data_IF_240778323874
#
_entry.id   IF_240778323874
#
_cell.length_a   1.000
_cell.length_b   1.000
_cell.length_c   1.000
_cell.angle_alpha   90.00
_cell.angle_beta   90.00
_cell.angle_gamma   90.00
#
_symmetry.space_group_name_H-M   'P 1'
#
loop_
_entity.id
_entity.type
_entity.pdbx_description
1 polymer ?
#
# COMPACT_ATOMS: atom_id res chain seq x y z
N UNK A 1 3.92 31.58 -24.17
CA UNK A 1 4.35 30.17 -24.19
C UNK A 1 3.12 29.44 -24.57
N UNK A 2 2.88 28.34 -25.34
CA UNK A 2 1.71 27.32 -25.25
C UNK A 2 1.86 26.60 -23.78
N UNK A 3 0.70 27.06 -23.25
CA UNK A 3 0.40 25.98 -21.94
C UNK A 3 0.30 24.63 -22.55
N UNK A 4 1.07 23.89 -23.56
CA UNK A 4 0.82 22.07 -23.23
C UNK A 4 2.30 21.38 -23.12
N UNK A 5 2.21 20.81 -22.79
CA UNK A 5 3.80 20.11 -22.61
C UNK A 5 4.00 19.55 -24.32
N UNK A 6 5.63 19.45 -24.88
CA UNK A 6 6.10 19.42 -25.81
C UNK A 6 7.00 18.24 -25.97
N UNK A 7 7.78 18.24 -24.57
CA UNK A 7 9.18 17.28 -24.57
C UNK A 7 9.02 16.84 -22.82
N UNK A 8 9.34 15.81 -22.31
CA UNK A 8 9.89 15.11 -21.75
C UNK A 8 11.74 15.02 -21.53
N UNK A 9 12.58 15.51 -20.29
CA UNK A 9 13.64 15.03 -19.67
C UNK A 9 13.95 13.97 -18.72
N UNK A 10 14.01 12.92 -19.15
CA UNK A 10 14.40 12.08 -17.88
C UNK A 10 15.78 11.70 -17.72
N UNK A 11 16.13 10.68 -17.13
CA UNK A 11 17.28 10.40 -16.54
C UNK A 11 17.30 8.95 -16.75
N UNK A 12 17.87 8.04 -17.21
CA UNK A 12 17.93 6.42 -17.27
C UNK A 12 19.33 5.99 -16.75
N UNK A 13 19.46 4.33 -16.79
CA UNK A 13 20.61 3.90 -16.99
C UNK A 13 21.70 4.43 -18.02
N UNK A 14 21.37 5.06 -19.05
CA UNK A 14 22.01 5.12 -19.92
C UNK A 14 22.20 6.68 -19.72
N UNK A 15 21.83 7.82 -19.25
CA UNK A 15 21.77 8.69 -18.75
C UNK A 15 21.10 10.02 -19.04
N UNK A 16 21.22 11.38 -19.42
CA UNK A 16 20.07 11.89 -19.45
C UNK A 16 20.01 11.56 -21.15
N UNK A 17 18.53 12.03 -21.37
CA UNK A 17 17.10 11.70 -22.24
C UNK A 17 16.39 12.46 -22.38
N UNK A 18 16.01 13.06 -23.15
CA UNK A 18 14.64 13.77 -24.01
C UNK A 18 14.08 13.16 -25.10
N UNK A 19 12.87 13.17 -24.91
CA UNK A 19 11.72 12.82 -25.84
C UNK A 19 10.58 13.73 -26.43
N UNK A 20 9.95 14.14 -27.07
CA UNK A 20 9.16 14.52 -27.72
C UNK A 20 7.78 13.88 -26.91
N UNK A 21 6.59 14.82 -26.16
CA UNK A 21 5.90 14.23 -25.43
C UNK A 21 4.24 15.13 -25.47
N UNK A 22 3.01 14.69 -25.85
CA UNK A 22 1.90 15.59 -25.73
C UNK A 22 1.43 15.34 -24.41
N UNK A 23 1.40 14.24 -23.45
CA UNK A 23 1.30 13.75 -22.69
C UNK A 23 2.59 12.97 -21.64
N UNK A 24 2.63 13.19 -20.27
CA UNK A 24 3.32 12.38 -19.54
C UNK A 24 1.95 11.81 -18.03
N UNK A 25 2.48 10.49 -18.31
CA UNK A 25 1.41 9.70 -17.02
C UNK A 25 2.44 9.16 -16.24
N UNK A 26 2.51 10.17 -14.59
CA UNK A 26 3.20 9.60 -13.60
C UNK A 26 2.69 8.80 -12.65
N UNK A 27 3.68 7.79 -12.02
CA UNK A 27 3.11 6.35 -11.52
C UNK A 27 4.10 5.94 -10.41
N UNK A 28 4.39 6.64 -9.22
CA UNK A 28 5.23 6.33 -7.81
C UNK A 28 4.63 5.09 -7.69
N UNK A 29 3.99 4.01 -8.01
CA UNK A 29 3.42 2.77 -7.24
C UNK A 29 2.38 2.73 -6.62
N UNK A 30 1.89 1.69 -6.03
CA UNK A 30 0.71 1.82 -5.70
C UNK A 30 0.45 1.17 -3.61
N UNK A 31 0.22 1.75 -3.26
CA UNK A 31 0.76 1.07 -1.39
C UNK A 31 -0.81 0.30 -1.01
N UNK A 32 -1.27 0.03 0.16
CA UNK A 32 -2.21 -0.79 0.56
C UNK A 32 -3.08 0.58 1.32
N UNK A 33 -4.33 0.92 1.19
CA UNK A 33 -4.66 1.81 2.07
C UNK A 33 -4.97 0.90 3.66
N UNK A 34 -4.36 1.35 4.35
CA UNK A 34 -4.06 0.81 5.90
C UNK A 34 -4.52 1.80 7.37
N UNK A 35 -5.43 3.41 6.66
CA UNK A 35 -6.43 3.70 7.16
C UNK A 35 -7.09 3.01 8.47
N UNK A 36 -8.02 2.40 7.87
CA UNK A 36 -8.89 1.75 8.59
C UNK A 36 -8.31 0.95 9.96
N UNK A 37 -7.73 -0.40 8.98
CA UNK A 37 -6.97 -0.97 9.67
C UNK A 37 -6.04 -0.41 11.28
N UNK A 38 -5.46 0.41 11.13
CA UNK A 38 -4.61 0.94 11.34
C UNK A 38 -6.14 1.72 12.84
N UNK A 39 -6.78 2.63 12.69
CA UNK A 39 -7.46 3.05 13.59
C UNK A 39 -8.42 2.37 14.46
N UNK A 40 -9.02 0.95 13.88
CA UNK A 40 -9.10 -0.31 14.25
C UNK A 40 -7.93 -0.91 15.49
N UNK A 41 -6.97 -0.78 15.32
CA UNK A 41 -5.59 -0.83 16.41
C UNK A 41 -5.00 -2.32 16.00
N UNK A 42 -4.95 -2.52 14.56
CA UNK A 42 -4.82 -4.33 13.94
C UNK A 42 -2.72 -3.97 13.69
N UNK A 43 -2.48 -5.09 14.25
CA UNK A 43 -1.05 -5.29 14.16
C UNK A 43 -0.63 -5.12 12.51
N UNK A 44 0.22 -4.56 11.98
CA UNK A 44 0.62 -3.88 11.05
C UNK A 44 2.19 -4.64 10.89
N UNK A 45 2.36 -5.22 9.23
CA UNK A 45 4.21 -5.53 8.99
C UNK A 45 4.53 -4.42 8.02
N UNK A 46 6.06 -4.03 8.03
CA UNK A 46 6.46 -3.60 6.90
C UNK A 46 6.46 -4.72 5.92
N UNK A 47 6.20 -4.76 4.95
CA UNK A 47 6.65 -5.11 3.62
C UNK A 47 7.88 -4.67 2.66
N UNK A 48 9.15 -4.97 2.82
CA UNK A 48 10.19 -4.74 2.59
C UNK A 48 10.30 -4.47 0.38
N UNK A 49 9.74 -5.55 0.32
CA UNK A 49 9.61 -5.57 -1.04
C UNK A 49 8.72 -4.48 -1.93
N UNK A 50 7.52 -4.57 -1.10
CA UNK A 50 6.56 -3.34 -1.32
C UNK A 50 6.72 -1.96 -0.84
N UNK A 51 7.69 -2.14 -0.19
CA UNK A 51 8.10 -0.40 0.54
C UNK A 51 6.60 0.13 1.02
N UNK A 52 5.92 -0.40 1.87
CA UNK A 52 4.66 -0.40 2.62
C UNK A 52 4.04 -1.17 3.26
N UNK A 53 3.81 -0.28 4.86
CA UNK A 53 2.95 -1.04 5.74
C UNK A 53 1.45 -1.77 5.34
N UNK A 54 1.59 -3.34 6.00
CA UNK A 54 0.09 -4.07 5.67
C UNK A 54 -0.37 -4.59 7.14
N UNK A 55 -1.68 -4.80 7.38
CA UNK A 55 -1.75 -5.34 8.12
C UNK A 55 -1.58 -6.98 8.16
N UNK A 56 -0.64 -7.31 9.33
CA UNK A 56 -0.91 -8.88 9.62
C UNK A 56 -2.14 -9.51 9.55
N UNK A 57 -1.96 -10.65 8.88
CA UNK A 57 -3.45 -11.27 8.45
C UNK A 57 -3.11 -13.24 8.40
N UNK A 58 -3.61 -13.76 9.32
CA UNK A 58 -3.45 -14.95 8.89
C UNK A 58 -3.79 -15.83 7.38
N UNK A 59 -4.18 -16.50 7.19
CA UNK A 59 -4.69 -17.42 5.94
C UNK A 59 -5.80 -17.53 5.61
N UNK A 60 -6.67 -16.61 6.18
CA UNK A 60 -7.80 -15.95 5.59
C UNK A 60 -8.48 -14.82 5.87
N UNK A 61 -7.30 -14.31 6.01
CA UNK A 61 -7.72 -12.75 6.26
C UNK A 61 -7.85 -11.80 7.55
N UNK A 62 -7.76 -13.00 8.37
CA UNK A 62 -8.25 -12.41 9.90
C UNK A 62 -7.00 -11.62 10.53
N UNK A 63 -7.18 -10.49 11.14
CA UNK A 63 -6.27 -9.73 11.24
C UNK A 63 -6.10 -9.74 13.34
N UNK A 64 -5.24 -9.28 13.88
CA UNK A 64 -5.21 -9.46 15.21
C UNK A 64 -5.87 -9.06 15.91
N UNK A 65 -7.08 -7.86 15.61
CA UNK A 65 -8.38 -7.37 16.07
C UNK A 65 -9.55 -8.49 16.26
N UNK A 66 -10.27 -8.87 16.82
CA UNK A 66 -11.10 -10.26 16.93
C UNK A 66 -12.34 -9.33 16.09
N UNK A 67 -12.85 -10.13 14.74
CA UNK A 67 -14.19 -9.76 13.73
C UNK A 67 -13.73 -8.86 13.12
N UNK A 68 -12.37 -8.48 13.19
CA UNK A 68 -11.73 -7.58 11.65
C UNK A 68 -10.89 -8.81 10.89
N UNK A 69 -11.02 -8.21 8.97
CA UNK A 69 -10.64 -8.96 8.42
C UNK A 69 -10.30 -8.04 7.51
N UNK A 70 -9.03 -8.55 6.55
CA UNK A 70 -9.04 -7.60 5.31
C UNK A 70 -8.94 -8.76 4.24
N UNK A 71 -9.53 -7.92 3.14
CA UNK A 71 -9.18 -8.75 1.53
C UNK A 71 -8.71 -8.03 0.73
N UNK A 72 -8.46 -8.58 -0.27
CA UNK A 72 -7.55 -7.52 -1.52
C UNK A 72 -6.33 -7.01 -1.25
N UNK A 73 -6.35 -5.95 -1.71
CA UNK A 73 -4.73 -4.99 -2.20
C UNK A 73 -5.01 -4.33 -0.31
N UNK A 74 -5.99 -3.97 0.08
CA UNK A 74 -5.64 -3.39 1.69
C UNK A 74 -4.38 -4.90 2.00
N UNK A 75 -4.94 -5.88 2.12
CA UNK A 75 -3.98 -6.33 2.92
C UNK A 75 -2.16 -7.01 2.43
N UNK A 76 -2.00 -6.35 0.86
CA UNK A 76 -0.65 -6.62 0.21
C UNK A 76 -1.09 -6.27 -1.16
N UNK A 77 0.02 -5.85 -1.85
CA UNK A 77 -0.79 -5.62 -2.87
C UNK A 77 -0.45 -6.98 -4.20
N UNK A 78 -1.38 -7.46 -4.40
CA UNK A 78 -1.86 -8.38 -5.36
C UNK A 78 -2.12 -8.20 -6.94
N UNK A 79 -2.78 -7.38 -7.08
CA UNK A 79 -3.76 -7.27 -8.08
C UNK A 79 -5.26 -7.82 -8.27
N UNK A 80 -5.97 -7.21 -8.98
CA UNK A 80 -7.11 -7.04 -9.14
C UNK A 80 -7.80 -8.68 -9.34
N UNK A 81 -7.19 -9.71 -10.24
CA UNK A 81 -7.78 -11.29 -10.15
C UNK A 81 -7.28 -12.10 -8.47
N UNK A 82 -6.08 -11.59 -8.06
CA UNK A 82 -5.60 -12.15 -6.86
C UNK A 82 -6.47 -11.21 -6.01
N UNK A 83 -6.90 -10.29 -5.65
CA UNK A 83 -7.96 -9.24 -4.83
C UNK A 83 -8.51 -9.93 -4.53
N UNK A 84 -9.51 -10.12 -5.67
CA UNK A 84 -10.80 -10.95 -6.08
C UNK A 84 -11.15 -12.14 -5.30
N UNK A 85 -10.21 -12.89 -5.94
CA UNK A 85 -9.95 -14.67 -5.16
C UNK A 85 -9.86 -14.45 -3.78
N UNK A 86 -9.16 -13.74 -3.20
CA UNK A 86 -8.59 -12.92 -1.97
C UNK A 86 -9.62 -12.47 -1.10
N UNK A 87 -10.46 -12.31 -1.56
CA UNK A 87 -12.18 -12.37 -0.62
C UNK A 87 -13.23 -13.32 -1.11
N UNK A 88 -13.16 -13.74 -1.64
CA UNK A 88 -13.81 -15.25 -1.51
C UNK A 88 -13.25 -16.21 -0.93
N UNK A 89 -11.76 -16.22 -0.54
CA UNK A 89 -10.74 -17.14 0.36
C UNK A 89 -11.40 -16.25 1.46
N UNK A 90 -11.34 -15.01 2.00
CA UNK A 90 -12.26 -14.69 3.35
C UNK A 90 -13.19 -15.18 3.54
N UNK A 91 -14.20 -14.85 2.94
CA UNK A 91 -15.29 -14.86 2.59
C UNK A 91 -15.79 -16.30 3.53
N UNK A 92 -15.30 -17.31 3.14
CA UNK A 92 -15.04 -18.42 3.40
C UNK A 92 -14.58 -18.94 5.01
N UNK A 93 -13.74 -17.80 5.37
CA UNK A 93 -12.74 -18.13 6.39
C UNK A 93 -13.93 -17.09 7.63
N UNK A 94 -14.50 -16.57 6.96
CA UNK A 94 -15.85 -15.09 7.78
C UNK A 94 -17.16 -16.67 8.19
N UNK A 95 -17.30 -17.29 7.21
CA UNK A 95 -18.51 -18.29 7.00
C UNK A 95 -17.90 -19.63 8.26
N UNK A 96 -16.84 -19.84 7.61
CA UNK A 96 -16.21 -20.67 8.79
C UNK A 96 -16.31 -20.24 10.88
N UNK A 97 -16.16 -18.98 10.34
CA UNK A 97 -15.49 -18.16 12.03
C UNK A 97 -17.05 -18.25 12.79
N UNK A 98 -18.59 -17.89 11.89
CA UNK A 98 -19.35 -17.75 12.32
C UNK A 98 -20.20 -19.14 12.30
N UNK A 99 -19.79 -20.17 12.47
CA UNK A 99 -20.27 -21.68 12.25
C UNK A 99 -21.42 -22.09 11.25
N UNK A 100 -21.25 -21.09 9.93
CA UNK A 100 -22.28 -21.30 9.13
C UNK A 100 -22.27 -22.54 8.13
N UNK A 101 -20.53 -22.76 7.67
CA UNK A 101 -19.75 -23.69 6.91
C UNK A 101 -18.80 -24.41 8.09
N UNK A 102 -18.67 -26.01 8.05
CA UNK A 102 -17.37 -26.67 8.72
C UNK A 102 -16.33 -26.52 8.36
N UNK A 103 -15.15 -26.94 9.01
CA UNK A 103 -14.17 -26.43 8.36
C UNK A 103 -13.44 -27.68 7.36
N UNK A 104 -13.77 -28.53 7.27
CA UNK A 104 -13.52 -29.69 6.15
C UNK A 104 -14.54 -28.78 4.84
N UNK A 105 -15.72 -28.53 4.89
CA UNK A 105 -16.30 -27.76 3.62
C UNK A 105 -15.22 -26.71 3.39
N UNK A 106 -15.13 -26.20 4.30
CA UNK A 106 -14.21 -24.51 3.82
C UNK A 106 -13.03 -24.95 3.46
N UNK A 107 -12.42 -25.64 3.79
CA UNK A 107 -11.04 -26.02 3.27
C UNK A 107 -11.01 -26.44 1.98
N UNK A 108 -11.92 -27.40 1.68
CA UNK A 108 -12.06 -28.25 0.09
C UNK A 108 -12.62 -27.23 -0.85
N UNK A 109 -13.71 -26.47 0.07
CA UNK A 109 -13.98 -24.76 -1.31
C UNK A 109 -12.45 -23.92 -1.42
N UNK A 110 -11.81 -24.04 -0.30
CA UNK A 110 -10.91 -22.65 -0.42
C UNK A 110 -9.50 -23.13 -1.15
N UNK A 111 -9.51 -24.57 -1.28
CA UNK A 111 -8.34 -25.44 -2.21
C UNK A 111 -8.08 -24.61 -3.41
N UNK A 112 -9.16 -25.00 -3.94
CA UNK A 112 -9.27 -24.55 -5.66
C UNK A 112 -9.16 -22.99 -5.98
N UNK A 113 -9.34 -22.38 -5.53
CA UNK A 113 -9.02 -20.99 -5.12
C UNK A 113 -7.73 -20.32 -4.50
N UNK A 114 -6.97 -21.04 -3.47
CA UNK A 114 -5.95 -20.88 -3.77
C UNK A 114 -4.61 -21.22 -4.39
N UNK A 115 -5.19 -22.17 -5.31
CA UNK A 115 -4.58 -22.55 -6.00
C UNK A 115 -4.36 -21.63 -7.82
N UNK A 116 -5.87 -21.44 -7.62
CA UNK A 116 -6.12 -20.10 -8.60
C UNK A 116 -5.11 -18.91 -8.43
N UNK A 117 -5.55 -18.24 -7.05
CA UNK A 117 -4.52 -17.30 -6.77
C UNK A 117 -3.29 -17.47 -6.46
N UNK A 118 -2.24 -18.65 -6.19
CA UNK A 118 -1.18 -18.37 -6.50
C UNK A 118 -0.77 -18.13 -8.17
N UNK A 119 -1.29 -18.40 -8.71
CA UNK A 119 -0.88 -18.36 -10.63
C UNK A 119 -0.71 -16.73 -10.69
N UNK A 120 -1.77 -16.10 -10.04
CA UNK A 120 -1.65 -14.67 -10.30
C UNK A 120 -0.61 -13.62 -9.48
N UNK A 121 -0.19 -14.36 -7.82
CA UNK A 121 0.90 -14.00 -7.18
C UNK A 121 1.67 -13.77 -7.74
N UNK A 122 2.09 -15.56 -8.86
CA UNK A 122 3.43 -15.86 -9.20
C UNK A 122 4.37 -14.63 -9.81
N UNK A 123 4.02 -13.79 -10.66
CA UNK A 123 4.55 -12.70 -10.72
C UNK A 123 4.78 -11.70 -9.73
N UNK A 124 4.16 -11.21 -8.89
CA UNK A 124 4.48 -10.31 -7.76
C UNK A 124 6.05 -10.06 -7.58
N UNK A 125 6.95 -11.40 -7.15
CA UNK A 125 8.18 -10.82 -6.57
C UNK A 125 8.70 -10.31 -8.20
N UNK A 126 8.76 -10.45 -8.90
CA UNK A 126 9.34 -10.12 -10.31
C UNK A 126 8.57 -8.44 -10.21
N UNK A 127 7.46 -8.08 -10.34
CA UNK A 127 6.94 -7.15 -10.92
C UNK A 127 7.32 -6.13 -9.12
N UNK A 128 7.24 -6.55 -8.22
CA UNK A 128 7.48 -5.90 -6.84
C UNK A 128 9.75 -5.55 -7.11
N UNK A 129 10.18 -6.32 -7.37
CA UNK A 129 11.63 -5.50 -7.61
C UNK A 129 11.64 -4.66 -8.74
N UNK A 130 10.90 -5.05 -9.87
CA UNK A 130 11.06 -4.03 -10.95
C UNK A 130 10.32 -2.64 -11.33
N UNK A 131 9.62 -2.50 -10.18
CA UNK A 131 8.66 -1.43 -9.95
C UNK A 131 8.60 -1.37 -8.72
N UNK A 132 9.69 -1.17 -7.89
CA UNK A 132 9.77 -1.15 -6.93
C UNK A 132 9.72 0.57 -6.06
N UNK A 133 8.58 1.04 -5.55
CA UNK A 133 8.15 2.36 -5.42
C UNK A 133 9.46 3.27 -4.57
N UNK A 134 9.53 4.41 -5.52
CA UNK A 134 10.72 5.20 -5.41
C UNK A 134 10.12 6.17 -4.23
N UNK A 135 10.47 5.86 -3.26
CA UNK A 135 10.46 6.75 -1.62
C UNK A 135 11.72 7.88 -1.40
N UNK A 136 12.11 8.72 -2.58
CA UNK A 136 12.72 9.46 -2.35
C UNK A 136 12.52 10.59 -0.52
N UNK A 137 13.51 10.50 -0.18
CA UNK A 137 12.95 11.16 0.87
C UNK A 137 12.94 12.71 0.62
N UNK A 138 11.75 13.63 0.41
CA UNK A 138 11.31 14.68 0.10
C UNK A 138 12.32 15.45 0.46
N UNK A 139 12.63 16.72 -0.59
CA UNK A 139 13.44 17.59 -0.01
C UNK A 139 12.72 19.00 0.70
N UNK A 140 13.51 19.31 1.39
CA UNK A 140 13.04 20.28 2.63
C UNK A 140 12.29 20.56 2.38
N UNK A 141 12.27 21.69 1.21
CA UNK A 141 11.45 22.57 0.97
C UNK A 141 9.99 21.58 0.15
N UNK A 142 9.50 20.81 0.28
CA UNK A 142 8.53 20.15 -0.38
C UNK A 142 7.68 20.22 0.79
N UNK A 143 6.56 20.12 -0.15
CA UNK A 143 5.27 20.90 1.00
C UNK A 143 4.61 19.28 1.18
N UNK A 144 4.87 18.37 2.37
CA UNK A 144 3.80 17.32 2.59
C UNK A 144 2.11 17.67 3.42
N UNK A 145 2.39 18.77 4.04
CA UNK A 145 0.54 19.65 4.41
C UNK A 145 -0.09 20.41 3.58
N UNK A 146 -0.89 20.54 2.46
CA UNK A 146 -0.95 21.75 1.86
C UNK A 146 -2.08 22.63 2.26
N UNK A 147 -2.49 22.14 3.53
CA UNK A 147 -3.40 23.01 3.93
C UNK A 147 -3.20 24.10 5.36
N UNK A 148 -2.02 24.36 5.89
CA UNK A 148 -0.81 24.48 6.76
C UNK A 148 0.49 24.73 5.85
N UNK A 149 1.06 24.75 4.96
CA UNK A 149 2.04 24.80 3.95
C UNK A 149 3.13 23.88 5.01
N UNK A 150 2.91 23.20 5.39
CA UNK A 150 4.23 22.17 6.35
C UNK A 150 4.78 21.77 5.06
N UNK A 151 6.34 22.10 5.18
CA UNK A 151 7.46 21.47 4.22
C UNK A 151 7.62 19.90 5.32
N UNK A 152 8.66 19.27 4.53
CA UNK A 152 9.60 18.09 4.93
C UNK A 152 10.41 18.54 5.86
N UNK A 153 10.59 19.61 5.66
CA UNK A 153 11.99 20.34 7.01
C UNK A 153 11.12 20.28 8.29
N UNK A 154 10.64 21.37 8.01
CA UNK A 154 9.27 21.20 9.26
C UNK A 154 8.80 20.08 10.12
N UNK A 155 8.71 19.41 9.65
CA UNK A 155 8.33 17.49 9.93
C UNK A 155 9.37 17.11 10.27
N UNK A 156 10.46 17.44 9.91
CA UNK A 156 12.17 17.06 10.44
C UNK A 156 12.38 17.58 11.70
N UNK A 157 12.42 18.84 11.58
CA UNK A 157 12.41 19.67 13.27
C UNK A 157 11.81 19.39 14.13
N UNK A 158 10.31 19.20 14.02
CA UNK A 158 9.11 18.90 14.85
C UNK A 158 9.86 17.56 15.46
N UNK A 159 10.48 16.46 14.34
CA UNK A 159 11.20 15.19 15.00
C UNK A 159 12.02 14.68 15.88
N UNK A 160 12.94 16.37 15.51
CA UNK A 160 14.48 16.51 16.43
C UNK A 160 14.15 16.90 17.42
N UNK A 161 12.84 17.78 17.61
CA UNK A 161 12.56 18.19 18.89
C UNK A 161 11.49 17.34 20.18
N UNK A 162 11.32 15.71 19.50
CA UNK A 162 10.77 14.42 19.98
C UNK A 162 9.39 14.62 19.59
N UNK A 163 8.88 14.94 18.84
CA UNK A 163 7.82 14.18 18.07
C UNK A 163 7.83 13.37 17.29
N UNK A 164 6.95 12.25 18.06
CA UNK A 164 7.56 10.91 17.73
C UNK A 164 6.43 10.41 16.87
N UNK A 165 4.95 10.70 16.35
CA UNK A 165 3.79 10.75 15.81
C UNK A 165 3.01 11.66 15.01
N UNK A 166 1.78 10.81 14.06
CA UNK A 166 1.23 12.14 13.31
C UNK A 166 0.51 12.96 14.51
N UNK A 167 0.04 12.37 15.25
CA UNK A 167 -0.82 13.32 16.37
C UNK A 167 0.03 14.39 16.74
N UNK A 168 1.47 14.40 17.30
CA UNK A 168 1.92 15.18 17.83
C UNK A 168 2.55 15.87 16.96
N UNK A 169 3.15 15.28 15.72
CA UNK A 169 3.17 16.52 14.70
C UNK A 169 2.01 17.56 14.34
N UNK A 170 0.88 17.26 14.32
CA UNK A 170 -0.42 18.27 14.63
C UNK A 170 -0.28 18.71 15.37
N UNK A 171 0.12 18.65 16.95
CA UNK A 171 -0.01 19.36 17.42
C UNK A 171 0.83 20.33 17.44
N UNK A 172 2.17 20.04 17.22
CA UNK A 172 3.21 21.03 16.76
C UNK A 172 3.24 21.71 15.82
N UNK A 173 2.88 21.36 14.70
CA UNK A 173 2.70 22.03 13.34
C UNK A 173 1.57 22.11 12.62
N UNK A 174 0.26 21.74 12.90
CA UNK A 174 -1.15 21.74 12.71
C UNK A 174 -1.07 20.41 11.39
N UNK A 175 -0.26 20.12 11.04
CA UNK A 175 -0.40 19.31 10.02
C UNK A 175 -1.28 18.11 10.19
N UNK A 176 -2.39 17.84 8.92
CA UNK A 176 -2.86 16.77 8.78
C UNK A 176 -4.42 17.09 8.44
#
# INVERSE_FOLDING_TARGET
GEDRLARIRFTDVHGERAEPADMLLLHDGVTPSVQITRALGCAHGWNAAQRSWAPQTDAWGRTSVPNVWVAGDGGGIGGAQAAAIGGRITALGIAGALGRITGDVRDAAAAPLRGEQAKHLAIRPFLDALFAPLVPAPADDAIVCRCEEITAGRVREAVSLGCLGANQLKAFTRAG
#
